data_IF_284167488449
#
_entry.id   IF_284167488449
#
_cell.length_a   1.000
_cell.length_b   1.000
_cell.length_c   1.000
_cell.angle_alpha   90.00
_cell.angle_beta   90.00
_cell.angle_gamma   90.00
#
_symmetry.space_group_name_H-M   'P 1'
#
loop_
_entity.id
_entity.type
_entity.pdbx_description
1 polymer ?
#
# COMPACT_ATOMS: atom_id res chain seq x y z
N UNK A 1 -9.30 -28.11 -0.48
CA UNK A 1 -9.88 -26.84 0.37
C UNK A 1 -10.51 -25.93 -0.83
N UNK A 2 -11.78 -25.74 0.05
CA UNK A 2 -12.87 -24.68 -1.03
C UNK A 2 -11.79 -23.83 -0.84
N UNK A 3 -11.58 -22.92 -2.53
CA UNK A 3 -11.27 -21.45 -2.35
C UNK A 3 -12.22 -20.43 -1.43
N UNK A 4 -11.94 -20.02 -0.51
CA UNK A 4 -12.45 -18.96 0.26
C UNK A 4 -12.15 -17.79 -0.91
N UNK A 5 -13.64 -17.74 -0.86
CA UNK A 5 -13.79 -16.07 -1.80
C UNK A 5 -13.06 -15.30 -1.06
N UNK A 6 -12.60 -14.30 -0.96
CA UNK A 6 -12.08 -12.84 -0.34
C UNK A 6 -13.11 -11.90 -0.38
N UNK A 7 -13.95 -11.90 0.92
CA UNK A 7 -14.84 -10.36 0.48
C UNK A 7 -13.82 -9.14 0.00
N UNK A 8 -14.99 -8.55 -1.08
CA UNK A 8 -14.75 -7.28 -1.64
C UNK A 8 -13.68 -5.95 -1.18
N UNK A 9 -13.54 -6.36 -0.04
CA UNK A 9 -13.01 -5.22 1.02
C UNK A 9 -11.91 -5.94 1.53
N UNK A 10 -11.33 -7.25 1.42
CA UNK A 10 -10.35 -7.51 2.29
C UNK A 10 -9.78 -7.99 0.23
N UNK A 11 -10.01 -8.00 -0.83
CA UNK A 11 -9.42 -7.82 -1.81
C UNK A 11 -8.93 -6.36 -2.45
N UNK A 12 -9.67 -5.62 -1.76
CA UNK A 12 -9.14 -4.59 -2.14
C UNK A 12 -8.10 -3.74 -1.40
N UNK A 13 -7.93 -4.53 -0.21
CA UNK A 13 -6.59 -4.67 0.81
C UNK A 13 -5.77 -5.28 0.60
N UNK A 14 -5.83 -6.02 -0.50
CA UNK A 14 -4.65 -7.47 -0.99
C UNK A 14 -4.40 -6.59 -2.09
N UNK A 15 -4.96 -5.70 -2.90
CA UNK A 15 -4.97 -4.80 -4.06
C UNK A 15 -3.49 -4.01 -3.68
N UNK A 16 -4.12 -2.60 -2.78
CA UNK A 16 -3.09 -1.79 -1.98
C UNK A 16 -2.10 -2.32 -1.78
N UNK A 17 -1.54 -3.08 -0.79
CA UNK A 17 -0.72 -4.00 0.00
C UNK A 17 0.25 -4.30 -0.92
N UNK A 18 -0.54 -5.37 -2.07
CA UNK A 18 0.42 -6.10 -3.04
C UNK A 18 1.18 -5.14 -4.21
N UNK A 19 0.64 -4.15 -4.55
CA UNK A 19 1.24 -2.56 -5.55
C UNK A 19 1.83 -2.09 -4.80
N UNK A 20 1.79 -1.40 -3.75
CA UNK A 20 2.85 -0.82 -2.70
C UNK A 20 4.00 -1.11 -2.29
N UNK A 21 4.04 -2.57 -1.84
CA UNK A 21 4.99 -3.68 -1.48
C UNK A 21 6.15 -4.05 -2.85
N UNK A 22 5.27 -4.58 -4.07
CA UNK A 22 6.12 -4.05 -4.90
C UNK A 22 6.77 -3.59 -5.40
N UNK A 23 5.91 -2.26 -5.26
CA UNK A 23 7.21 -0.60 -5.41
C UNK A 23 8.33 -0.40 -4.85
N UNK A 24 8.12 -0.91 -3.35
CA UNK A 24 8.93 -0.75 -2.14
C UNK A 24 10.60 -1.65 -2.65
N UNK A 25 9.98 -3.32 -3.00
CA UNK A 25 10.95 -4.11 -3.53
C UNK A 25 12.03 -3.50 -4.65
N UNK A 26 10.88 -2.86 -6.10
CA UNK A 26 11.93 -2.68 -7.11
C UNK A 26 12.51 -1.32 -6.97
N UNK A 27 12.66 -0.51 -5.68
CA UNK A 27 13.06 0.46 -5.50
C UNK A 27 14.17 0.49 -4.05
N UNK A 28 14.18 -0.88 -3.71
CA UNK A 28 15.12 -0.97 -2.13
C UNK A 28 14.73 -0.16 -1.17
N UNK A 29 13.32 0.41 -1.24
CA UNK A 29 13.08 1.11 0.13
C UNK A 29 12.46 0.06 1.28
N UNK A 30 12.75 0.23 2.60
CA UNK A 30 12.54 -0.34 3.49
C UNK A 30 11.20 0.69 4.14
N UNK A 31 10.80 -0.72 5.01
CA UNK A 31 9.81 0.20 6.28
C UNK A 31 10.79 1.64 6.91
N UNK A 32 11.56 1.32 7.30
CA UNK A 32 12.48 2.35 8.23
C UNK A 32 12.65 3.76 7.12
N UNK A 33 13.04 3.81 5.59
CA UNK A 33 13.01 4.78 5.02
C UNK A 33 11.30 5.29 4.64
N UNK A 34 10.71 4.57 4.60
CA UNK A 34 8.75 5.20 4.86
C UNK A 34 8.83 5.74 6.09
N UNK A 35 8.92 5.20 7.31
CA UNK A 35 8.88 6.05 8.60
C UNK A 35 9.31 6.64 8.69
N UNK A 36 10.33 7.17 7.96
CA UNK A 36 11.20 8.69 8.15
C UNK A 36 10.64 9.71 7.59
N UNK A 37 10.13 9.25 6.16
CA UNK A 37 9.36 10.03 5.08
C UNK A 37 8.18 10.55 5.96
N UNK A 38 7.50 9.57 6.40
CA UNK A 38 6.15 10.15 7.04
C UNK A 38 6.39 10.78 8.29
N UNK A 39 7.17 10.62 8.85
CA UNK A 39 7.80 11.04 10.07
C UNK A 39 7.00 10.35 11.12
N UNK A 40 6.94 9.11 10.91
CA UNK A 40 6.56 8.02 12.20
C UNK A 40 7.32 6.74 12.47
N UNK A 41 6.96 6.72 13.83
CA UNK A 41 7.96 5.25 14.14
C UNK A 41 7.50 3.94 13.27
N UNK A 42 8.72 2.92 13.16
CA UNK A 42 8.49 2.02 12.14
C UNK A 42 7.37 0.79 12.45
N UNK A 43 6.69 0.75 13.70
CA UNK A 43 5.52 -0.11 14.51
C UNK A 43 4.74 0.52 13.47
N UNK A 44 4.48 1.52 13.84
CA UNK A 44 3.25 2.28 13.18
C UNK A 44 2.63 1.97 11.40
N UNK A 45 4.07 1.87 10.79
CA UNK A 45 4.13 1.30 9.39
C UNK A 45 3.91 0.16 9.25
N UNK A 46 4.55 -1.01 10.26
CA UNK A 46 4.12 -2.55 10.19
C UNK A 46 2.58 -2.42 10.54
N UNK A 47 2.22 -1.65 11.42
CA UNK A 47 1.06 -1.69 11.81
C UNK A 47 -0.13 -1.49 10.22
N UNK A 48 0.40 0.13 10.24
CA UNK A 48 -0.54 -0.18 8.47
C UNK A 48 -0.39 -0.72 7.31
N UNK A 49 0.68 -1.40 7.34
CA UNK A 49 0.97 -2.38 6.43
C UNK A 49 0.00 -3.93 6.65
N UNK A 50 -0.77 -3.72 7.60
CA UNK A 50 -1.37 -5.43 8.52
C UNK A 50 -3.12 -4.45 7.92
N UNK A 51 -3.57 -2.98 8.68
CA UNK A 51 -4.28 -2.49 8.33
C UNK A 51 -4.02 -1.39 7.08
N UNK A 52 -3.90 -0.85 5.86
CA UNK A 52 -4.48 -0.37 5.10
C UNK A 52 -4.73 1.20 5.01
N UNK A 53 -5.92 0.48 5.59
CA UNK A 53 -7.27 1.80 6.12
C UNK A 53 -7.28 2.52 7.15
N UNK A 54 -5.71 2.38 7.95
CA UNK A 54 -5.60 3.29 8.49
C UNK A 54 -4.29 3.95 8.34
N UNK A 55 -3.95 4.67 6.65
CA UNK A 55 -3.39 5.23 6.17
C UNK A 55 -4.04 6.59 6.21
N UNK A 56 -3.81 7.67 6.54
CA UNK A 56 -4.47 8.87 5.84
C UNK A 56 -3.78 9.50 4.76
N UNK A 57 -4.88 9.86 4.17
CA UNK A 57 -4.68 10.86 3.01
C UNK A 57 -3.47 11.88 2.64
N UNK A 58 -2.90 11.94 3.54
CA UNK A 58 -1.36 12.90 3.56
C UNK A 58 -0.39 11.34 3.43
N UNK A 59 -0.53 10.67 4.06
CA UNK A 59 0.44 9.28 4.32
C UNK A 59 0.27 8.28 2.37
N UNK A 60 -0.98 8.73 1.83
CA UNK A 60 -0.78 8.33 0.36
C UNK A 60 -0.38 8.97 -0.45
N UNK A 61 -0.45 10.34 -0.39
CA UNK A 61 0.04 11.76 -1.76
C UNK A 61 1.95 11.05 -1.30
N UNK A 62 2.21 11.28 0.16
CA UNK A 62 3.98 11.22 0.59
C UNK A 62 4.35 9.53 -0.07
N UNK A 63 3.72 8.47 -0.23
CA UNK A 63 3.65 7.34 -0.54
C UNK A 63 4.09 6.89 -1.67
N UNK A 64 2.74 8.10 -2.67
CA UNK A 64 2.79 7.90 -4.22
C UNK A 64 4.34 8.84 -4.60
N UNK A 65 4.16 10.09 -4.15
CA UNK A 65 5.85 10.82 -4.49
C UNK A 65 6.96 9.83 -4.30
N UNK A 66 7.20 8.79 -3.09
CA UNK A 66 8.07 8.16 -2.84
C UNK A 66 8.19 6.69 -2.99
N UNK A 67 7.49 6.56 -3.51
CA UNK A 67 7.77 5.50 -4.02
C UNK A 67 7.48 5.13 -6.01
N UNK A 68 7.31 6.35 -6.46
CA UNK A 68 7.08 6.79 -7.39
C UNK A 68 5.91 6.20 -8.28
N UNK A 69 4.53 5.99 -7.70
CA UNK A 69 3.91 5.36 -8.11
C UNK A 69 3.38 6.14 -9.60
N UNK A 70 2.63 4.99 -10.62
CA UNK A 70 2.41 5.35 -11.90
C UNK A 70 0.80 5.79 -11.11
N UNK A 71 0.01 6.67 -12.43
CA UNK A 71 -0.95 7.18 -12.69
C UNK A 71 -2.01 5.39 -12.46
N UNK A 72 -1.31 4.46 -13.22
CA UNK A 72 -1.98 3.05 -13.60
C UNK A 72 -2.08 2.47 -11.51
N UNK A 73 -1.01 2.60 -11.51
CA UNK A 73 -0.88 1.78 -9.98
C UNK A 73 -1.64 2.96 -8.65
N UNK A 74 -1.87 3.86 -8.80
CA UNK A 74 -2.73 4.99 -8.02
C UNK A 74 -3.92 4.33 -8.13
N UNK A 75 -4.21 4.03 -9.85
CA UNK A 75 -5.73 3.92 -9.93
C UNK A 75 -6.51 2.70 -9.36
N UNK A 76 -5.45 1.29 -9.38
CA UNK A 76 -5.89 0.30 -8.97
C UNK A 76 -6.02 0.35 -7.33
N UNK A 77 -5.18 0.97 -6.33
CA UNK A 77 -5.21 1.32 -5.23
C UNK A 77 -6.49 1.91 -5.05
N UNK A 78 -6.45 3.60 -5.62
CA UNK A 78 -8.38 4.12 -5.28
C UNK A 78 -9.29 3.04 -5.88
N UNK A 79 -9.74 2.68 -6.75
CA UNK A 79 -10.41 1.54 -6.92
C UNK A 79 -10.60 0.12 -6.28
N UNK A 80 -8.98 -0.11 -5.91
CA UNK A 80 -9.14 -1.92 -4.79
C UNK A 80 -9.81 -2.86 -6.32
N UNK A 81 -9.10 -2.42 -7.61
CA UNK A 81 -8.93 -3.54 -8.21
C UNK A 81 -8.00 -3.73 -9.34
N UNK A 82 -7.63 -4.67 -9.67
CA UNK A 82 -6.21 -5.08 -10.84
C UNK A 82 -7.22 -4.32 -12.24
N UNK A 83 -6.08 -3.54 -13.35
CA UNK A 83 -6.68 -3.43 -14.52
C UNK A 83 -6.60 -4.44 -15.41
N UNK A 84 -7.75 -4.52 -15.79
CA UNK A 84 -8.11 -5.59 -16.59
C UNK A 84 -7.71 -5.16 -18.08
#
# INVERSE_FOLDING_TARGET
MPKLKLSDFEQKKLIAKTTIRKRMELKQIRNKEIAKRLNRPENTIKYRWQHPETFRLEDLWIMVSALGLSDQEILQIVRGKEDV
#
